data_IF_508898127765
#
_entry.id   IF_508898127765
#
_cell.length_a   1.000
_cell.length_b   1.000
_cell.length_c   1.000
_cell.angle_alpha   90.00
_cell.angle_beta   90.00
_cell.angle_gamma   90.00
#
_symmetry.space_group_name_H-M   'P 1'
#
loop_
_entity.id
_entity.type
_entity.pdbx_description
1 polymer ?
#
# COMPACT_ATOMS: atom_id res chain seq x y z
N UNK A 1 -12.81 -1.02 52.26
CA UNK A 1 -11.67 -0.48 51.81
C UNK A 1 -11.35 -1.53 50.40
N UNK A 2 -11.07 -2.99 50.83
CA UNK A 2 -10.83 -3.87 49.39
C UNK A 2 -11.65 -3.47 48.42
N UNK A 3 -12.80 -3.23 48.31
CA UNK A 3 -13.77 -2.76 46.81
C UNK A 3 -13.24 -1.55 46.30
N UNK A 4 -12.76 -0.32 46.92
CA UNK A 4 -12.29 0.63 46.74
C UNK A 4 -10.61 0.80 46.26
N UNK A 5 -9.84 -0.28 46.82
CA UNK A 5 -8.30 -0.86 46.18
C UNK A 5 -8.80 -1.34 44.64
N UNK A 6 -9.69 -2.40 44.57
CA UNK A 6 -10.13 -3.34 43.00
C UNK A 6 -10.90 -2.13 41.99
N UNK A 7 -11.35 -1.00 42.52
CA UNK A 7 -11.82 -0.72 41.94
C UNK A 7 -10.88 0.91 41.00
N UNK A 8 -9.67 1.51 42.22
CA UNK A 8 -9.01 1.99 41.58
C UNK A 8 -7.65 0.84 40.92
N UNK A 9 -7.78 0.30 41.01
CA UNK A 9 -6.62 -1.01 40.40
C UNK A 9 -7.48 -1.37 38.64
N UNK A 10 -8.93 -1.44 39.03
CA UNK A 10 -9.36 -1.76 37.02
C UNK A 10 -9.51 -0.21 36.61
N UNK A 11 -9.54 0.67 37.32
CA UNK A 11 -9.39 2.38 36.66
C UNK A 11 -8.37 2.53 35.90
N UNK A 12 -7.14 2.34 36.98
CA UNK A 12 -5.71 2.10 36.44
C UNK A 12 -5.28 1.47 35.09
N UNK A 13 -6.10 0.29 35.40
CA UNK A 13 -5.84 -0.60 34.20
C UNK A 13 -6.43 -0.80 32.74
N UNK A 14 -7.56 0.48 32.85
CA UNK A 14 -8.67 0.47 31.97
C UNK A 14 -7.81 2.08 31.16
N UNK A 15 -6.97 2.85 31.91
CA UNK A 15 -6.21 4.17 32.07
C UNK A 15 -4.94 3.68 30.95
N UNK A 16 -4.59 2.87 31.32
CA UNK A 16 -3.04 1.77 30.89
C UNK A 16 -3.59 1.08 29.56
N UNK A 17 -4.87 0.82 29.79
CA UNK A 17 -5.08 -0.29 28.54
C UNK A 17 -4.78 0.32 27.10
N UNK A 18 -4.83 1.28 26.50
CA UNK A 18 -5.07 1.98 25.35
C UNK A 18 -3.46 1.71 24.85
N UNK A 19 -2.23 1.90 25.89
CA UNK A 19 -0.70 1.35 25.66
C UNK A 19 -0.27 0.26 25.69
N UNK A 20 -1.39 -0.63 26.03
CA UNK A 20 -0.60 -1.70 26.59
C UNK A 20 -0.39 -2.94 25.22
N UNK A 21 -0.29 -4.17 25.38
CA UNK A 21 -0.25 -5.21 24.46
C UNK A 21 -1.16 -5.54 24.24
N UNK A 22 -2.75 -5.61 25.38
CA UNK A 22 -3.87 -6.00 25.21
C UNK A 22 -4.72 -5.37 24.31
N UNK A 23 -4.29 -4.23 23.88
CA UNK A 23 -5.36 -3.62 22.60
C UNK A 23 -4.93 -4.02 21.65
N UNK A 24 -4.03 -4.74 21.39
CA UNK A 24 -3.29 -5.64 19.91
C UNK A 24 -4.83 -6.55 19.84
N UNK A 25 -5.19 -7.06 20.46
CA UNK A 25 -6.24 -8.27 20.65
C UNK A 25 -7.51 -7.86 19.49
N UNK A 26 -8.04 -6.40 19.33
CA UNK A 26 -8.91 -6.16 18.29
C UNK A 26 -8.40 -6.46 17.03
N UNK A 27 -6.90 -6.30 16.53
CA UNK A 27 -6.10 -6.46 15.27
C UNK A 27 -6.66 -7.39 14.83
N UNK A 28 -6.88 -8.95 15.15
CA UNK A 28 -7.20 -10.24 15.37
C UNK A 28 -8.82 -9.79 13.99
N UNK A 29 -9.76 -8.57 14.88
CA UNK A 29 -10.79 -9.09 13.82
C UNK A 29 -10.80 -8.08 12.70
N UNK A 30 -9.69 -6.92 12.50
CA UNK A 30 -9.25 -6.33 11.95
C UNK A 30 -8.64 -6.83 10.61
N UNK A 31 -7.90 -7.54 10.58
CA UNK A 31 -7.01 -8.37 9.74
C UNK A 31 -7.53 -8.30 8.49
N UNK A 32 -6.63 -7.72 7.49
CA UNK A 32 -7.02 -7.38 5.95
C UNK A 32 -7.69 -9.15 5.47
N UNK A 33 -6.92 -9.98 6.10
CA UNK A 33 -7.65 -11.32 5.01
C UNK A 33 -8.72 -11.43 5.94
N UNK A 34 -9.15 -11.15 6.69
CA UNK A 34 -10.98 -11.77 7.30
C UNK A 34 -11.64 -10.39 6.67
N UNK A 35 -11.29 -9.18 6.50
CA UNK A 35 -12.27 -8.21 6.13
C UNK A 35 -12.05 -7.76 4.99
N UNK A 36 -11.06 -7.86 4.06
CA UNK A 36 -11.08 -7.67 2.43
C UNK A 36 -11.02 -8.98 1.50
N UNK A 37 -11.98 -8.48 0.59
CA UNK A 37 -13.10 -9.17 -0.04
C UNK A 37 -11.60 -9.68 -0.83
N UNK A 38 -11.09 -10.96 -1.31
CA UNK A 38 -9.89 -11.38 -2.25
C UNK A 38 -10.67 -11.32 -3.97
N UNK A 39 -11.23 -10.48 -4.39
CA UNK A 39 -11.68 -10.24 -5.81
C UNK A 39 -10.82 -9.52 -6.53
N UNK A 40 -9.45 -9.88 -6.35
CA UNK A 40 -8.66 -9.08 -7.28
C UNK A 40 -8.63 -10.17 -8.33
N UNK A 41 -9.43 -10.98 -9.01
CA UNK A 41 -9.35 -11.79 -10.16
C UNK A 41 -10.76 -11.24 -10.79
N UNK A 42 -11.19 -10.98 -10.40
CA UNK A 42 -13.13 -10.28 -10.39
C UNK A 42 -12.86 -8.64 -11.00
N UNK A 43 -12.51 -8.14 -10.09
CA UNK A 43 -12.39 -6.89 -10.62
C UNK A 43 -10.86 -5.99 -10.56
N UNK A 44 -10.92 -5.02 -11.51
CA UNK A 44 -9.32 -4.13 -11.48
C UNK A 44 -10.04 -2.90 -10.68
N UNK A 45 -8.63 -3.31 -9.70
CA UNK A 45 -8.69 -2.04 -8.62
C UNK A 45 -8.02 -0.69 -9.02
N UNK A 46 -8.59 -0.10 -9.94
CA UNK A 46 -7.97 1.35 -9.76
C UNK A 46 -7.78 2.60 -8.90
N UNK A 47 -6.28 2.64 -8.83
CA UNK A 47 -6.22 4.19 -7.70
C UNK A 47 -6.90 5.13 -8.11
N UNK A 48 -7.83 5.56 -7.23
CA UNK A 48 -8.29 6.78 -7.41
C UNK A 48 -7.39 8.14 -7.17
N UNK A 49 -6.55 7.89 -6.76
CA UNK A 49 -5.44 9.03 -6.58
C UNK A 49 -3.92 8.84 -7.66
N UNK A 50 -4.91 7.61 -8.88
CA UNK A 50 -3.58 7.95 -10.07
C UNK A 50 -3.99 9.47 -10.73
N UNK A 51 -3.20 10.25 -10.77
CA UNK A 51 -2.76 11.39 -11.82
C UNK A 51 -2.23 11.39 -13.14
N UNK A 52 -3.04 12.39 -13.75
CA UNK A 52 -1.86 11.93 -15.27
C UNK A 52 -1.23 12.04 -15.47
N UNK A 53 -0.18 11.10 -15.51
CA UNK A 53 1.44 11.18 -15.02
C UNK A 53 1.60 11.51 -16.96
N UNK A 54 2.58 12.49 -17.60
CA UNK A 54 2.98 12.07 -18.42
C UNK A 54 4.13 11.03 -18.62
N UNK A 55 3.46 10.15 -19.71
CA UNK A 55 4.52 9.11 -19.81
C UNK A 55 5.50 9.51 -21.30
N UNK A 56 6.21 8.75 -21.78
CA UNK A 56 7.54 9.11 -22.42
C UNK A 56 7.21 8.03 -23.94
N UNK A 57 6.92 8.45 -24.87
CA UNK A 57 6.41 7.90 -25.77
C UNK A 57 7.67 6.90 -26.50
N UNK A 58 7.39 5.75 -26.96
CA UNK A 58 8.31 5.08 -27.76
C UNK A 58 8.97 5.83 -28.58
N UNK A 59 8.45 7.16 -29.13
CA UNK A 59 9.04 7.67 -30.55
C UNK A 59 9.81 8.99 -29.85
N UNK A 60 9.52 9.13 -28.90
CA UNK A 60 10.13 10.02 -27.87
C UNK A 60 11.92 9.33 -27.72
N UNK A 61 11.73 8.66 -26.97
CA UNK A 61 12.40 7.67 -26.33
C UNK A 61 12.90 7.40 -27.89
N UNK A 62 13.22 6.72 -28.66
CA UNK A 62 13.62 6.49 -30.28
C UNK A 62 14.77 8.00 -30.19
N UNK A 63 13.70 8.64 -30.80
CA UNK A 63 14.67 10.05 -30.86
C UNK A 63 15.38 10.45 -29.98
N UNK A 64 15.48 10.40 -28.37
CA UNK A 64 16.51 10.54 -27.94
C UNK A 64 17.53 9.86 -28.07
N UNK A 65 17.52 8.53 -28.04
CA UNK A 65 17.89 7.36 -28.03
C UNK A 65 18.98 7.34 -29.04
N UNK A 66 18.39 7.48 -30.43
CA UNK A 66 18.93 6.52 -31.51
C UNK A 66 19.77 6.61 -31.82
N UNK A 67 21.07 7.20 -31.47
CA UNK A 67 22.51 7.14 -32.14
C UNK A 67 22.81 5.95 -31.00
N UNK A 68 22.68 5.92 -29.65
CA UNK A 68 23.16 4.97 -29.10
C UNK A 68 22.27 3.67 -29.46
N UNK A 69 21.20 3.78 -29.39
CA UNK A 69 20.63 2.39 -29.63
C UNK A 69 20.93 1.54 -31.18
N UNK A 70 21.33 2.84 -32.60
CA UNK A 70 21.67 2.16 -33.32
C UNK A 70 23.48 1.19 -33.16
N UNK A 71 24.16 2.03 -32.53
CA UNK A 71 25.45 1.84 -32.19
C UNK A 71 25.27 0.19 -31.76
N UNK A 72 24.23 0.20 -30.62
CA UNK A 72 24.11 -1.11 -30.20
C UNK A 72 23.03 -2.19 -31.20
N UNK A 73 23.42 -1.93 -32.34
CA UNK A 73 22.53 -3.05 -33.32
C UNK A 73 21.15 -3.23 -33.39
N UNK A 74 20.64 -2.43 -32.17
CA UNK A 74 18.78 -2.71 -32.25
C UNK A 74 18.15 -2.23 -33.13
N UNK A 75 16.86 -2.68 -33.31
CA UNK A 75 16.13 -2.32 -34.50
C UNK A 75 15.43 -1.38 -34.29
N UNK A 76 15.36 -0.38 -35.40
CA UNK A 76 14.70 1.09 -35.13
C UNK A 76 13.48 1.19 -35.87
N UNK A 77 12.47 2.05 -35.10
CA UNK A 77 11.21 1.42 -36.22
C UNK A 77 11.24 2.88 -37.09
N UNK A 78 11.62 3.77 -36.91
CA UNK A 78 11.76 4.79 -38.21
C UNK A 78 12.99 3.96 -39.36
N UNK A 79 13.55 3.32 -38.79
CA UNK A 79 14.31 2.98 -39.96
C UNK A 79 14.23 1.84 -40.84
N UNK A 80 12.72 1.25 -40.39
CA UNK A 80 12.14 0.14 -41.30
C UNK A 80 11.45 0.48 -42.74
#
# INVERSE_FOLDING_TARGET
>A
VMFYIHLFSVSVLFGYFPFSKLMHMGGVFMSPTRNMANNNREKRHVNPWDYPVKTHTYEEWEDEFRDVMKAAGMPLEKEK
#
